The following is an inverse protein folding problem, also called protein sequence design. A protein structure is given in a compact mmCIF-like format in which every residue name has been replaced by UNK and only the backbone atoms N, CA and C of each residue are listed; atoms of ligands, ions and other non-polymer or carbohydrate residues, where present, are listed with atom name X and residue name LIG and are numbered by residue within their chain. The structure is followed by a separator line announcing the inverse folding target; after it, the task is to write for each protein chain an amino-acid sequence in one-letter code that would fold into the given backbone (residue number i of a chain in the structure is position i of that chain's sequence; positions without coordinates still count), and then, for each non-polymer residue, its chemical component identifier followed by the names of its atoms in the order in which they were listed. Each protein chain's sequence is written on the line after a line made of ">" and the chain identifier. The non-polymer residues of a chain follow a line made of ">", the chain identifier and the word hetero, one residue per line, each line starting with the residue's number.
data_IF_336334554659
#
_entry.id   IF_336334554659
#
_cell.length_a   1.000
_cell.length_b   1.000
_cell.length_c   1.000
_cell.angle_alpha   90.00
_cell.angle_beta   90.00
_cell.angle_gamma   90.00
#
_symmetry.space_group_name_H-M   'P 1'
#
loop_
_entity.id
_entity.type
_entity.pdbx_description
1 polymer ?
#
# COMPACT_ATOMS: atom_id res chain seq x y z
N UNK A 1 11.57 -12.46 25.89
CA UNK A 1 12.53 -12.73 24.52
C UNK A 1 12.12 -13.00 23.57
N UNK A 2 11.41 -14.26 23.13
CA UNK A 2 10.93 -14.78 22.31
C UNK A 2 9.83 -14.36 21.14
N UNK A 3 9.30 -13.80 21.72
CA UNK A 3 8.12 -12.81 21.15
C UNK A 3 8.74 -11.47 19.97
N UNK A 4 9.61 -11.16 20.63
CA UNK A 4 10.49 -9.79 19.56
C UNK A 4 11.09 -10.71 18.41
N UNK A 5 11.50 -11.79 18.37
CA UNK A 5 12.31 -13.01 16.56
C UNK A 5 11.00 -12.74 15.94
N UNK A 6 9.81 -13.58 16.32
CA UNK A 6 8.82 -14.29 16.06
C UNK A 6 8.12 -12.23 15.18
N UNK A 7 7.75 -11.82 15.65
CA UNK A 7 7.20 -10.82 15.28
C UNK A 7 8.18 -10.25 14.03
N UNK A 8 10.01 -9.93 14.42
CA UNK A 8 10.75 -9.29 13.48
C UNK A 8 10.53 -10.22 11.50
N UNK A 9 10.72 -11.85 11.84
CA UNK A 9 10.58 -12.96 10.86
C UNK A 9 9.34 -12.76 10.34
N UNK A 10 8.24 -12.80 10.93
CA UNK A 10 7.35 -12.44 10.42
C UNK A 10 6.62 -11.25 9.67
N UNK A 11 7.28 -9.98 10.08
CA UNK A 11 7.11 -9.04 9.73
C UNK A 11 8.03 -8.78 8.44
N UNK A 12 9.23 -8.73 8.87
CA UNK A 12 10.36 -8.95 7.37
C UNK A 12 9.69 -9.89 6.15
N UNK A 13 9.13 -11.03 5.96
CA UNK A 13 9.11 -11.79 5.28
C UNK A 13 7.85 -11.19 4.88
N UNK A 14 6.64 -11.16 5.84
CA UNK A 14 5.44 -10.41 4.62
C UNK A 14 5.63 -9.03 4.17
N UNK A 15 6.87 -8.01 4.40
CA UNK A 15 6.94 -7.19 4.00
C UNK A 15 7.78 -6.84 2.36
N UNK A 16 8.63 -7.99 2.35
CA UNK A 16 9.70 -8.39 1.35
C UNK A 16 8.57 -9.57 0.34
N UNK A 17 7.67 -10.34 0.48
CA UNK A 17 6.49 -10.74 -0.44
C UNK A 17 5.53 -9.64 -1.23
N UNK A 18 4.88 -8.89 -0.10
CA UNK A 18 4.23 -7.19 -0.94
C UNK A 18 5.20 -6.56 -1.75
N UNK A 19 6.17 -6.45 -1.43
CA UNK A 19 7.25 -6.05 -2.67
C UNK A 19 7.91 -6.32 -3.49
N UNK A 20 7.73 -7.53 -3.58
CA UNK A 20 7.86 -8.62 -4.26
C UNK A 20 6.57 -8.57 -5.78
N UNK A 21 5.78 -8.89 -4.99
CA UNK A 21 4.62 -8.79 -6.11
C UNK A 21 4.77 -8.09 -7.39
N UNK A 22 5.22 -6.73 -7.10
CA UNK A 22 5.02 -5.54 -8.02
C UNK A 22 6.16 -6.09 -9.32
N UNK A 23 7.37 -6.01 -8.90
CA UNK A 23 8.54 -6.52 -10.14
C UNK A 23 7.63 -7.51 -10.80
N UNK A 24 7.38 -8.76 -10.47
CA UNK A 24 7.00 -10.05 -10.52
C UNK A 24 5.98 -9.74 -11.47
N UNK A 25 4.69 -8.69 -11.44
CA UNK A 25 3.62 -8.66 -12.40
C UNK A 25 4.38 -7.89 -12.81
N UNK A 26 4.86 -7.14 -13.29
CA UNK A 26 5.91 -6.39 -14.45
C UNK A 26 6.34 -7.52 -15.30
N UNK A 27 7.03 -8.52 -15.06
CA UNK A 27 7.57 -9.78 -15.57
C UNK A 27 6.27 -10.50 -16.23
N UNK A 28 5.75 -10.96 -15.84
CA UNK A 28 4.57 -11.70 -16.07
C UNK A 28 3.85 -10.86 -17.12
N UNK A 29 2.92 -9.47 -16.93
CA UNK A 29 2.76 -8.53 -17.91
C UNK A 29 3.72 -8.75 -19.17
N UNK A 30 4.77 -8.27 -18.94
CA UNK A 30 5.78 -8.13 -20.23
C UNK A 30 5.67 -9.56 -20.93
N UNK A 31 5.52 -10.70 -20.66
CA UNK A 31 5.93 -11.85 -21.20
C UNK A 31 4.29 -12.34 -22.48
N UNK A 32 3.48 -12.23 -21.18
CA UNK A 32 2.02 -12.29 -21.84
C UNK A 32 1.65 -11.14 -23.27
N UNK A 33 1.54 -10.11 -22.77
CA UNK A 33 1.23 -8.89 -23.54
C UNK A 33 1.61 -8.24 -24.00
N UNK A 34 3.07 -8.34 -23.98
CA UNK A 34 4.51 -7.50 -24.63
C UNK A 34 4.52 -6.52 -23.65
N UNK A 35 5.69 -5.39 -24.31
CA UNK A 35 6.54 -4.12 -24.20
C UNK A 35 5.18 -3.20 -23.86
N UNK A 36 4.47 -2.53 -24.75
CA UNK A 36 3.65 -1.65 -24.88
C UNK A 36 2.57 -1.41 -23.77
N UNK A 37 2.50 -2.54 -23.61
CA UNK A 37 1.36 -2.36 -22.05
C UNK A 37 2.53 -2.66 -20.99
N UNK A 38 3.08 -3.61 -20.77
CA UNK A 38 4.31 -3.83 -19.68
C UNK A 38 4.45 -1.91 -19.45
N UNK A 39 4.64 -1.60 -20.19
CA UNK A 39 5.41 0.17 -20.02
C UNK A 39 4.14 0.77 -19.28
N UNK A 40 2.81 0.40 -19.74
CA UNK A 40 1.51 1.12 -19.90
C UNK A 40 1.60 0.60 -18.09
N UNK A 41 1.34 -0.26 -17.89
CA UNK A 41 1.48 -0.72 -16.17
C UNK A 41 2.80 -0.08 -15.45
N UNK A 42 3.55 -0.02 -15.84
CA UNK A 42 5.03 0.29 -15.05
C UNK A 42 4.57 1.85 -14.52
N UNK A 43 4.22 2.60 -15.82
CA UNK A 43 3.91 3.80 -15.59
C UNK A 43 2.66 4.60 -14.56
N UNK A 44 1.84 3.35 -14.34
CA UNK A 44 0.89 3.35 -13.68
C UNK A 44 0.79 3.13 -12.64
N UNK A 45 1.59 2.26 -12.13
CA UNK A 45 1.85 1.58 -10.56
C UNK A 45 3.14 2.63 -10.06
N UNK A 46 3.47 3.13 -10.42
CA UNK A 46 4.98 4.43 -10.22
C UNK A 46 3.78 5.29 -9.71
N UNK A 47 2.94 5.50 -10.36
CA UNK A 47 2.39 6.93 -10.19
C UNK A 47 1.28 6.94 -9.19
N UNK A 48 1.38 5.62 -8.20
CA UNK A 48 0.08 4.84 -8.13
C UNK A 48 0.67 4.81 -6.41
N UNK A 49 2.09 5.04 -6.57
CA UNK A 49 3.63 5.06 -5.34
C UNK A 49 3.47 5.76 -5.00
N UNK A 50 3.77 7.38 -5.91
CA UNK A 50 3.98 8.60 -5.97
C UNK A 50 2.92 8.38 -4.78
N UNK A 51 1.20 8.71 -5.22
CA UNK A 51 0.02 8.85 -4.43
C UNK A 51 -0.02 8.29 -3.03
N UNK A 52 0.79 7.00 -2.67
CA UNK A 52 0.80 5.86 -1.81
C UNK A 52 1.85 6.78 -0.42
N UNK A 53 3.02 7.48 -0.70
CA UNK A 53 3.65 8.14 -0.22
C UNK A 53 3.28 9.27 0.26
N UNK A 54 2.35 10.02 -0.31
CA UNK A 54 1.28 10.92 -0.14
C UNK A 54 0.81 10.74 1.00
N UNK A 55 -0.15 9.63 0.51
CA UNK A 55 -0.93 8.96 2.13
C UNK A 55 -0.32 8.96 3.33
N UNK A 56 0.77 8.00 2.93
CA UNK A 56 2.06 8.60 3.51
C UNK A 56 2.08 9.11 4.78
N UNK A 57 2.11 10.22 4.83
CA UNK A 57 2.77 10.99 5.21
C UNK A 57 2.86 11.27 7.02
N UNK A 58 4.18 10.23 7.57
CA UNK A 58 4.01 10.42 8.47
C UNK A 58 3.92 9.80 10.03
N UNK A 59 2.38 9.35 9.05
CA UNK A 59 1.21 9.08 10.36
C UNK A 59 1.93 8.19 11.03
N UNK A 60 2.52 7.06 10.54
CA UNK A 60 3.09 5.63 11.57
C UNK A 60 3.77 6.54 12.70
N UNK A 61 5.28 7.57 12.18
CA UNK A 61 6.36 7.31 12.79
C UNK A 61 5.35 8.52 14.18
N UNK A 62 4.37 9.27 13.55
CA UNK A 62 4.12 9.80 14.55
C UNK A 62 3.62 9.04 15.79
N UNK A 63 2.54 8.12 15.22
CA UNK A 63 1.75 7.04 16.05
C UNK A 63 2.70 6.68 16.73
N UNK A 64 4.05 6.09 16.28
CA UNK A 64 5.27 4.91 17.33
C UNK A 64 5.65 6.44 18.35
N UNK A 65 5.78 7.59 18.00
CA UNK A 65 6.51 8.57 18.83
C UNK A 65 5.30 8.83 19.71
N UNK A 66 4.15 8.93 19.54
CA UNK A 66 2.88 9.34 20.73
C UNK A 66 3.09 7.97 21.71
N UNK A 67 3.96 8.16 22.78
CA UNK A 67 3.79 7.52 23.99
C UNK A 67 3.72 8.00 24.88
N UNK A 68 2.60 8.67 25.47
CA UNK A 68 1.96 9.37 26.35
C UNK A 68 0.24 8.95 25.80
N UNK A 69 0.02 8.45 24.58
CA UNK A 69 -1.70 8.31 24.08
C UNK A 69 -2.56 9.60 24.26
N UNK A 70 -1.37 11.17 24.16
CA UNK A 70 -2.96 12.02 24.06
C UNK A 70 -3.53 11.76 22.66
N UNK A 71 -3.74 11.17 21.96
CA UNK A 71 -4.27 10.52 20.90
C UNK A 71 -5.17 9.21 20.62
N UNK A 72 -6.30 9.16 20.81
CA UNK A 72 -6.88 7.99 20.37
C UNK A 72 -6.61 7.47 19.21
N UNK A 73 -6.31 5.86 18.75
CA UNK A 73 -6.07 4.97 18.03
C UNK A 73 -6.75 5.43 16.87
N UNK A 74 -8.24 5.73 17.10
CA UNK A 74 -8.93 6.00 15.79
C UNK A 74 -9.14 7.16 15.27
N UNK A 75 -8.13 8.54 16.33
CA UNK A 75 -7.79 9.37 15.76
C UNK A 75 -6.64 9.35 14.29
N UNK A 76 -6.04 8.69 14.64
CA UNK A 76 -4.75 7.85 13.31
C UNK A 76 -5.31 7.92 11.86
N UNK A 77 -6.09 6.88 12.13
CA UNK A 77 -7.12 5.70 11.28
C UNK A 77 -7.73 6.80 10.31
N UNK A 78 -8.56 7.86 11.56
CA UNK A 78 -9.55 8.91 10.52
C UNK A 78 -9.09 9.94 10.05
N UNK A 79 -7.68 10.81 10.25
CA UNK A 79 -6.37 11.08 9.60
C UNK A 79 -5.82 10.32 8.15
N UNK A 80 -5.83 9.14 8.34
CA UNK A 80 -5.14 8.14 7.39
C UNK A 80 -6.76 8.26 6.28
N UNK A 81 -7.65 8.13 6.87
CA UNK A 81 -8.79 7.97 6.05
C UNK A 81 -9.22 9.30 4.96
N UNK A 82 -8.74 10.78 5.54
CA UNK A 82 -8.95 11.97 5.37
C UNK A 82 -7.78 11.87 4.03
N UNK A 83 -6.84 11.78 4.73
CA UNK A 83 -5.45 11.63 3.32
C UNK A 83 -5.62 10.86 2.38
N UNK A 84 -5.95 9.21 2.31
CA UNK A 84 -6.58 8.65 1.47
C UNK A 84 -7.28 9.25 0.50
N UNK A 85 -8.37 10.02 0.76
CA UNK A 85 -9.65 11.05 -0.01
C UNK A 85 -8.98 11.89 -0.89
N UNK A 86 -7.52 12.41 0.23
CA UNK A 86 -7.65 13.19 -0.82
C UNK A 86 -6.36 13.32 -1.53
N UNK A 87 -5.73 12.36 -1.68
CA UNK A 87 -5.38 11.23 -2.85
C UNK A 87 -5.90 11.08 -3.87
N UNK A 88 -7.01 10.53 -3.22
CA UNK A 88 -7.82 9.66 -4.66
C UNK A 88 -8.82 11.01 -5.30
N UNK A 89 -9.07 11.78 -4.91
CA UNK A 89 -9.50 13.19 -5.37
C UNK A 89 -8.11 13.99 -6.48
N UNK A 90 -7.28 14.23 -5.76
CA UNK A 90 -5.92 14.73 -6.57
C UNK A 90 -5.44 13.62 -7.87
N UNK A 91 -5.91 12.16 -7.79
CA UNK A 91 -5.41 11.27 -8.53
C UNK A 91 -6.47 11.54 -9.98
N UNK A 92 -7.98 11.50 -9.69
CA UNK A 92 -8.93 12.16 -10.77
C UNK A 92 -8.74 13.48 -11.14
N UNK A 93 -8.49 14.16 -10.26
CA UNK A 93 -7.88 15.78 -11.21
C UNK A 93 -6.60 15.34 -12.03
N UNK A 94 -6.04 14.71 -11.99
CA UNK A 94 -4.16 14.61 -12.28
C UNK A 94 -4.67 13.44 -13.85
N UNK A 95 -5.58 12.44 -13.78
CA UNK A 95 -5.79 11.91 -14.76
C UNK A 95 -7.08 12.92 -16.11
N UNK A 96 -7.96 14.00 -15.48
CA UNK A 96 -8.68 14.49 -16.21
C UNK A 96 -8.06 15.80 -17.09
N UNK A 97 -6.48 16.61 -16.00
CA UNK A 97 -5.75 17.51 -17.02
C UNK A 97 -4.99 17.08 -17.83
N UNK A 98 -4.36 15.60 -17.54
CA UNK A 98 -3.89 14.97 -18.76
C UNK A 98 -4.32 14.46 -19.80
N UNK A 99 -5.76 14.23 -19.88
CA UNK A 99 -6.53 14.22 -21.31
C UNK A 99 -6.30 12.54 -21.47
N UNK A 100 -5.67 11.80 -20.43
CA UNK A 100 -5.56 10.59 -20.61
C UNK A 100 -6.58 9.78 -21.33
N UNK A 101 -7.04 8.74 -22.45
CA UNK A 101 -7.54 7.60 -22.37
C UNK A 101 -8.15 6.93 -21.50
N UNK A 102 -9.38 6.46 -21.55
CA UNK A 102 -10.05 5.55 -21.03
C UNK A 102 -9.94 4.08 -20.20
N UNK A 103 -8.98 3.55 -21.20
CA UNK A 103 -7.96 2.32 -20.54
C UNK A 103 -7.03 2.81 -20.00
N UNK A 104 -5.77 4.05 -20.00
CA UNK A 104 -5.06 4.24 -18.74
C UNK A 104 -5.49 4.82 -17.89
N UNK A 105 -6.58 5.88 -17.77
CA UNK A 105 -7.14 6.19 -16.78
C UNK A 105 -7.83 5.33 -15.63
N UNK A 106 -8.17 4.19 -16.28
CA UNK A 106 -9.25 3.16 -15.29
C UNK A 106 -7.80 2.34 -14.88
N UNK A 107 -6.99 1.77 -15.49
CA UNK A 107 -5.51 1.63 -14.92
C UNK A 107 -5.15 2.21 -13.74
N UNK A 108 -4.79 3.26 -13.97
CA UNK A 108 -4.62 4.52 -12.97
C UNK A 108 -5.39 4.15 -11.43
N UNK A 109 -6.78 4.43 -11.79
CA UNK A 109 -7.61 4.17 -10.62
C UNK A 109 -7.70 3.30 -10.05
N UNK A 110 -7.55 2.00 -10.89
CA UNK A 110 -7.45 0.64 -10.07
C UNK A 110 -6.35 0.69 -9.37
N UNK A 111 -5.02 0.92 -9.71
CA UNK A 111 -3.52 1.01 -8.90
C UNK A 111 -3.58 1.97 -7.86
N UNK A 112 -4.16 2.99 -8.03
CA UNK A 112 -4.51 4.11 -7.02
C UNK A 112 -5.34 3.42 -5.86
N UNK A 113 -6.64 3.60 -6.38
CA UNK A 113 -7.86 2.93 -5.41
C UNK A 113 -6.85 1.93 -4.73
N UNK A 114 -6.11 0.53 -5.05
CA UNK A 114 -5.55 -0.45 -4.10
C UNK A 114 -4.84 0.12 -3.48
N UNK A 115 -3.86 1.13 -3.96
CA UNK A 115 -3.00 1.67 -2.76
C UNK A 115 -3.27 2.30 -1.49
N UNK A 116 -4.08 3.25 -1.64
CA UNK A 116 -5.54 3.25 -0.46
C UNK A 116 -5.78 2.67 0.07
N UNK A 117 -5.99 1.77 -0.15
CA UNK A 117 -6.60 0.54 0.70
C UNK A 117 -5.34 0.19 1.56
N UNK A 118 -4.57 -0.57 1.04
CA UNK A 118 -2.91 -0.17 1.80
C UNK A 118 -2.44 0.41 2.46
N UNK A 119 -2.65 1.63 2.30
CA UNK A 119 -2.20 3.37 3.28
C UNK A 119 -3.54 2.83 4.70
N UNK A 120 -4.85 2.91 4.46
CA UNK A 120 -5.75 2.58 5.22
C UNK A 120 -4.99 1.63 6.17
N UNK A 121 -4.85 -0.12 5.65
CA UNK A 121 -4.41 -1.21 6.54
C UNK A 121 -3.19 -0.99 7.07
N UNK A 122 -2.40 -0.40 6.72
CA UNK A 122 -1.05 0.49 7.27
C UNK A 122 -1.00 1.02 8.37
N UNK A 123 -2.20 1.99 8.25
CA UNK A 123 -2.38 2.35 9.33
C UNK A 123 -3.25 1.53 10.49
N UNK A 124 -3.84 0.45 10.44
CA UNK A 124 -4.33 -0.44 10.92
C UNK A 124 -3.44 -1.06 11.66
N UNK A 125 -2.70 -1.74 10.92
CA UNK A 125 -1.06 -2.42 11.32
C UNK A 125 -0.14 -1.54 12.23
N UNK A 126 -0.04 -0.14 12.04
CA UNK A 126 0.24 0.75 13.51
C UNK A 126 -0.42 0.57 14.82
N UNK A 127 -1.38 0.60 14.73
CA UNK A 127 -2.05 0.48 16.02
C UNK A 127 -1.72 -0.65 16.39
N UNK A 128 -1.90 -2.16 15.60
CA UNK A 128 -1.40 -3.61 16.40
C UNK A 128 0.02 -3.53 16.70
N UNK A 129 1.09 -2.82 15.96
CA UNK A 129 2.40 -2.09 16.67
C UNK A 129 2.42 -1.75 17.55
N UNK A 130 1.46 -0.90 18.06
CA UNK A 130 1.55 -0.43 19.81
C UNK A 130 1.24 -1.19 20.71
N UNK A 131 -0.12 -2.18 20.26
CA UNK A 131 -0.61 -3.40 21.12
C UNK A 131 0.47 -4.90 20.62
N UNK A 132 1.86 -4.70 20.54
CA UNK A 132 2.51 -6.03 20.41
C UNK A 132 2.52 -6.84 19.62
N UNK A 133 1.46 -6.59 18.66
CA UNK A 133 0.41 -7.55 18.11
C UNK A 133 1.46 -7.90 16.19
N UNK A 134 2.41 -7.07 16.02
CA UNK A 134 2.98 -7.44 15.05
C UNK A 134 3.04 -8.28 13.90
N UNK A 135 2.86 -9.51 14.62
CA UNK A 135 2.75 -10.87 13.52
C UNK A 135 1.61 -11.41 13.57
N UNK A 136 0.71 -10.48 13.59
CA UNK A 136 -0.56 -10.58 12.80
C UNK A 136 -0.85 -9.64 11.81
N UNK A 137 0.34 -8.54 11.50
CA UNK A 137 0.69 -7.91 10.45
C UNK A 137 1.11 -8.32 9.39
N UNK A 138 2.28 -9.69 9.87
CA UNK A 138 3.27 -10.13 9.20
C UNK A 138 2.41 -11.14 8.58
N UNK A 139 2.12 -11.77 9.33
CA UNK A 139 0.61 -13.23 8.79
C UNK A 139 -0.15 -12.88 7.56
N UNK A 140 -1.31 -11.06 7.90
CA UNK A 140 -2.17 -10.66 6.66
C UNK A 140 -1.23 -10.24 5.73
N UNK A 141 0.21 -9.39 5.83
CA UNK A 141 0.86 -9.41 4.30
C UNK A 141 1.05 -10.86 3.62
N UNK A 142 1.74 -11.64 4.61
CA UNK A 142 2.16 -13.45 3.47
C UNK A 142 0.87 -13.69 2.76
N UNK A 143 -0.26 -13.65 3.57
CA UNK A 143 -1.26 -14.06 2.67
C UNK A 143 -1.83 -13.62 1.65
N UNK A 144 -1.40 -12.37 1.77
CA UNK A 144 -2.12 -11.17 0.93
C UNK A 144 -1.17 -11.21 -0.47
N UNK A 145 0.14 -11.85 -0.16
CA UNK A 145 0.94 -12.03 -1.31
C UNK A 145 0.89 -13.02 -1.94
N UNK A 146 0.36 -14.21 -1.01
CA UNK A 146 0.58 -15.65 -1.51
C UNK A 146 -1.08 -16.22 -2.22
N UNK A 147 -1.73 -15.10 -1.56
CA UNK A 147 -2.97 -14.55 -2.97
C UNK A 147 -2.84 -14.10 -3.99
N UNK A 148 -2.07 -13.16 -3.74
CA UNK A 148 -1.82 -12.12 -5.16
C UNK A 148 -0.96 -13.13 -6.20
N UNK A 149 -0.09 -13.89 -5.92
CA UNK A 149 0.69 -14.69 -6.49
C UNK A 149 0.08 -15.79 -6.84
N UNK A 150 -0.88 -15.97 -6.32
CA UNK A 150 -1.52 -17.46 -6.81
C UNK A 150 -2.87 -17.26 -7.75
N UNK A 151 -3.37 -16.20 -7.73
CA UNK A 151 -4.80 -15.61 -9.15
C UNK A 151 -3.56 -14.81 -10.17
N UNK A 152 -2.67 -14.64 -10.09
CA UNK A 152 -1.98 -14.57 -11.24
C UNK A 152 -1.28 -15.62 -11.62
#
# INVERSE_FOLDING_TARGET
>A
MQSKKKDYIWNSLGSLLQSAISPVLLIVITRLNGIDDSGLFSFAISLSVVFWAVSLWGGRTYQASDVKREFCSGGYVAVRFAASLIVAVSAVVFCVLNGYNATKTGLIMILVAFKILESIADSLYGVLQIHRKLYIAGISLTMKAILGFGVF
#
